data_IF_488238320918
#
_entry.id   IF_488238320918
#
_cell.length_a   1.000
_cell.length_b   1.000
_cell.length_c   1.000
_cell.angle_alpha   90.00
_cell.angle_beta   90.00
_cell.angle_gamma   90.00
#
_symmetry.space_group_name_H-M   'P 1'
#
loop_
_entity.id
_entity.type
_entity.pdbx_description
1 polymer ?
#
# COMPACT_ATOMS: atom_id res chain seq x y z
N UNK A 1 35.00 7.16 -51.56
CA UNK A 1 35.60 6.72 -50.24
C UNK A 1 34.39 8.18 -49.02
N UNK A 2 33.57 8.10 -48.68
CA UNK A 2 33.46 7.36 -47.39
C UNK A 2 32.08 6.36 -47.13
N UNK A 3 32.62 5.15 -46.52
CA UNK A 3 31.63 4.20 -45.90
C UNK A 3 30.51 4.51 -44.99
N UNK A 4 29.16 3.80 -45.55
CA UNK A 4 28.02 3.27 -44.45
C UNK A 4 28.14 3.47 -42.93
N UNK A 5 27.04 3.87 -42.17
CA UNK A 5 26.61 3.58 -41.24
C UNK A 5 25.33 3.46 -41.07
N UNK A 6 25.22 2.71 -41.06
CA UNK A 6 24.04 2.05 -40.46
C UNK A 6 23.53 2.34 -38.89
N UNK A 7 22.80 3.36 -38.42
CA UNK A 7 22.43 2.69 -36.90
C UNK A 7 21.00 2.33 -36.72
N UNK A 8 20.65 1.03 -35.88
CA UNK A 8 19.49 0.81 -36.01
C UNK A 8 18.34 1.19 -35.10
N UNK A 9 17.40 0.53 -35.85
CA UNK A 9 16.33 1.00 -34.97
C UNK A 9 16.11 0.69 -33.43
N UNK A 10 15.72 2.21 -32.79
CA UNK A 10 15.21 2.25 -31.54
C UNK A 10 14.11 1.92 -31.20
N UNK A 11 13.64 1.07 -31.03
CA UNK A 11 11.66 0.31 -30.62
C UNK A 11 11.88 1.46 -29.35
N UNK A 12 11.92 2.85 -29.15
CA UNK A 12 10.94 3.58 -27.92
C UNK A 12 9.52 2.65 -27.92
N UNK A 13 9.23 1.47 -27.66
CA UNK A 13 7.80 0.81 -27.11
C UNK A 13 8.16 1.69 -26.07
N UNK A 14 7.69 3.24 -25.76
CA UNK A 14 7.52 4.00 -24.55
C UNK A 14 6.44 2.94 -23.68
N UNK A 15 7.40 2.51 -22.38
CA UNK A 15 6.62 1.31 -22.06
C UNK A 15 5.21 2.02 -21.57
N UNK A 16 4.09 0.32 -22.08
CA UNK A 16 2.77 0.80 -20.67
C UNK A 16 3.21 1.47 -19.63
N UNK A 17 2.50 2.53 -19.61
CA UNK A 17 2.02 3.15 -18.88
C UNK A 17 0.68 2.59 -18.79
N UNK A 18 0.91 1.52 -17.36
CA UNK A 18 0.06 1.10 -16.76
C UNK A 18 -0.64 2.37 -16.68
N UNK A 19 -2.01 2.49 -16.58
CA UNK A 19 -3.09 3.67 -15.73
C UNK A 19 -2.78 3.23 -14.63
N UNK A 20 -1.56 3.07 -13.79
CA UNK A 20 -2.08 2.91 -12.53
C UNK A 20 -2.07 3.43 -11.56
N UNK A 21 -3.04 3.76 -10.63
CA UNK A 21 -3.44 4.84 -9.45
C UNK A 21 -2.24 4.78 -8.92
N UNK A 22 -1.36 5.60 -8.23
CA UNK A 22 -0.73 5.44 -7.32
C UNK A 22 -1.56 5.19 -5.68
N UNK A 23 -0.88 4.51 -5.28
CA UNK A 23 -1.72 4.22 -4.06
C UNK A 23 -0.99 4.36 -2.73
N UNK A 24 -1.25 4.97 -2.05
CA UNK A 24 -0.61 5.48 -0.95
C UNK A 24 -0.80 4.95 0.51
N UNK A 25 -0.58 4.26 1.15
CA UNK A 25 -0.69 3.67 2.25
C UNK A 25 -0.27 4.45 3.60
N UNK A 26 -0.76 5.29 4.70
CA UNK A 26 -0.34 5.79 5.61
C UNK A 26 -0.71 5.63 7.05
N UNK A 27 0.04 4.68 8.07
CA UNK A 27 -0.37 4.62 9.16
C UNK A 27 0.30 5.55 10.39
N UNK A 28 -0.28 6.58 10.70
CA UNK A 28 0.36 6.72 12.25
C UNK A 28 -0.05 6.71 13.52
N UNK A 29 0.68 6.42 14.67
CA UNK A 29 0.43 6.48 15.85
C UNK A 29 0.14 7.77 16.88
N UNK A 30 -0.54 7.85 18.17
CA UNK A 30 -0.45 8.72 19.16
C UNK A 30 0.77 8.40 20.21
N UNK A 31 0.95 7.72 20.18
CA UNK A 31 1.96 6.67 21.26
C UNK A 31 2.94 5.44 20.21
N UNK A 32 3.98 5.19 21.03
CA UNK A 32 4.92 4.61 20.57
C UNK A 32 4.60 2.28 20.67
N UNK A 33 4.14 2.11 19.86
CA UNK A 33 3.14 0.69 19.79
C UNK A 33 4.13 -0.34 18.20
N UNK A 34 4.14 -1.27 18.82
CA UNK A 34 4.33 -2.03 17.69
C UNK A 34 3.16 -2.42 16.90
N UNK A 35 3.17 -2.48 15.71
CA UNK A 35 1.84 -2.74 14.70
C UNK A 35 2.18 -4.12 13.80
N UNK A 36 1.52 -5.20 13.52
CA UNK A 36 1.43 -5.69 12.53
C UNK A 36 0.34 -5.39 11.42
N UNK A 37 1.47 -5.04 10.30
CA UNK A 37 0.60 -4.51 9.17
C UNK A 37 0.14 -5.81 8.02
N UNK A 38 -0.94 -5.48 7.56
CA UNK A 38 -1.15 -6.67 6.66
C UNK A 38 -2.07 -5.50 5.28
N UNK A 39 -1.25 -5.52 3.76
CA UNK A 39 -1.94 -4.26 3.07
C UNK A 39 -1.70 -5.14 1.68
N UNK A 40 -2.30 -4.85 0.68
CA UNK A 40 -2.13 -5.26 -0.50
C UNK A 40 -1.12 -4.23 -1.04
N UNK A 41 -0.01 -5.15 -2.24
CA UNK A 41 1.21 -4.75 -2.48
C UNK A 41 1.53 -4.96 -4.28
N UNK A 42 0.49 -5.27 -4.49
CA UNK A 42 0.11 -5.87 -5.77
C UNK A 42 -0.94 -6.32 -6.46
N UNK A 43 -1.80 -5.60 -7.53
CA UNK A 43 -3.05 -5.88 -7.47
C UNK A 43 -3.43 -7.37 -8.26
N UNK A 44 -4.55 -8.04 -7.81
CA UNK A 44 -4.94 -9.74 -8.42
C UNK A 44 -5.62 -9.40 -9.74
N UNK A 45 -5.69 -10.17 -10.90
CA UNK A 45 -6.08 -9.88 -11.46
C UNK A 45 -7.62 -10.06 -11.62
N UNK A 46 -7.97 -10.80 -11.01
CA UNK A 46 -9.64 -11.24 -10.28
C UNK A 46 -9.25 -11.40 -8.67
N UNK A 47 -10.77 -11.37 -8.35
CA UNK A 47 -11.42 -11.97 -6.68
C UNK A 47 -10.31 -13.37 -6.65
N UNK A 48 -10.82 -14.54 -7.54
CA UNK A 48 -10.44 -15.85 -8.01
C UNK A 48 -8.66 -15.78 -7.49
N UNK A 49 -8.12 -15.40 -8.49
CA UNK A 49 -6.52 -15.47 -8.44
C UNK A 49 -5.91 -14.72 -6.70
N UNK A 50 -6.95 -13.84 -6.29
CA UNK A 50 -6.61 -13.51 -5.14
C UNK A 50 -6.79 -14.30 -3.84
N UNK A 51 -8.19 -14.98 -3.97
CA UNK A 51 -8.98 -16.34 -3.26
C UNK A 51 -7.64 -17.46 -3.16
N UNK A 52 -7.49 -17.73 -3.92
CA UNK A 52 -6.34 -19.03 -4.85
C UNK A 52 -4.74 -18.99 -3.84
N UNK A 53 -4.45 -17.34 -3.82
CA UNK A 53 -3.15 -17.13 -3.36
C UNK A 53 -3.35 -15.75 -2.97
N UNK A 54 -3.86 -15.48 -1.63
CA UNK A 54 -3.79 -13.84 -0.99
C UNK A 54 -2.02 -13.45 -0.85
N UNK A 55 -1.42 -14.42 -0.36
CA UNK A 55 -0.07 -14.19 0.01
C UNK A 55 0.75 -13.54 -1.27
N UNK A 56 0.41 -13.85 -2.17
CA UNK A 56 1.34 -13.60 -3.43
C UNK A 56 1.03 -12.01 -3.70
N UNK A 57 0.04 -11.61 -2.89
CA UNK A 57 -0.79 -10.24 -3.49
C UNK A 57 -0.34 -9.24 -1.76
N UNK A 58 -0.34 -10.00 -0.80
CA UNK A 58 -0.63 -9.30 0.59
C UNK A 58 0.91 -9.50 1.13
N UNK A 59 1.13 -8.22 1.63
CA UNK A 59 2.04 -8.19 2.50
C UNK A 59 2.19 -8.08 3.83
N UNK A 60 2.68 -8.77 4.76
CA UNK A 60 2.60 -9.00 6.02
C UNK A 60 3.93 -8.39 6.74
N UNK A 61 3.38 -7.45 7.58
CA UNK A 61 4.89 -6.96 7.80
C UNK A 61 5.09 -5.95 9.66
N UNK A 62 5.79 -6.07 10.53
CA UNK A 62 5.98 -5.84 11.95
C UNK A 62 6.39 -4.26 11.55
N UNK A 63 5.99 -3.31 12.16
CA UNK A 63 6.74 -1.81 12.60
C UNK A 63 6.18 -1.40 13.72
N UNK A 64 7.39 -1.08 14.39
CA UNK A 64 7.63 -0.01 15.25
C UNK A 64 7.50 1.90 14.98
N UNK A 65 6.09 2.08 15.65
CA UNK A 65 5.44 3.14 15.25
C UNK A 65 6.35 4.28 16.05
N UNK A 66 6.22 5.44 16.27
CA UNK A 66 6.30 6.78 17.09
C UNK A 66 5.58 7.92 16.82
N UNK A 67 5.32 8.56 17.95
CA UNK A 67 4.06 9.28 18.02
C UNK A 67 4.99 10.36 16.78
N UNK A 68 3.77 11.03 15.93
CA UNK A 68 4.59 12.36 14.70
C UNK A 68 5.20 11.34 13.73
N UNK A 69 5.73 10.19 13.76
CA UNK A 69 6.50 9.37 12.56
C UNK A 69 5.41 8.39 11.74
N UNK A 70 5.19 9.18 10.57
CA UNK A 70 4.30 8.38 9.84
C UNK A 70 4.82 6.95 8.97
N UNK A 71 4.57 6.09 8.80
CA UNK A 71 4.67 4.75 8.33
C UNK A 71 4.00 5.21 6.65
N UNK A 72 4.50 5.07 5.80
CA UNK A 72 4.20 5.16 4.41
C UNK A 72 4.88 4.41 3.48
N UNK A 73 4.01 3.58 2.72
CA UNK A 73 4.22 2.34 1.52
C UNK A 73 3.59 3.11 0.09
N UNK A 74 4.03 3.16 -0.53
CA UNK A 74 3.54 3.51 -1.88
C UNK A 74 3.53 2.55 -2.98
N UNK A 75 2.53 2.29 -3.57
CA UNK A 75 2.41 1.29 -4.73
C UNK A 75 1.52 1.42 -5.82
N UNK A 76 1.80 1.10 -7.18
CA UNK A 76 0.54 1.43 -8.28
C UNK A 76 -0.49 0.08 -8.45
N UNK A 77 -1.41 0.60 -9.19
CA UNK A 77 -2.40 -0.14 -8.76
C UNK A 77 -3.83 0.16 -10.48
N UNK A 78 -3.89 -0.88 -11.17
CA UNK A 78 -5.08 -0.33 -12.06
C UNK A 78 -6.40 -0.10 -11.62
N UNK A 79 -6.86 -1.00 -10.57
CA UNK A 79 -7.96 -0.51 -9.72
C UNK A 79 -7.42 -0.18 -8.49
N UNK A 80 -7.35 0.80 -7.80
CA UNK A 80 -7.31 1.17 -6.71
C UNK A 80 -8.22 0.78 -5.42
N UNK A 81 -9.58 0.27 -5.80
CA UNK A 81 -10.48 0.04 -5.17
C UNK A 81 -9.98 -0.83 -4.10
N UNK A 82 -8.91 -2.04 -4.97
CA UNK A 82 -8.88 -2.90 -4.15
C UNK A 82 -7.89 -2.76 -2.95
N UNK A 83 -7.50 -1.35 -2.68
CA UNK A 83 -6.65 -0.75 -2.00
C UNK A 83 -7.64 -1.29 0.28
N UNK A 84 -6.28 -2.34 0.78
CA UNK A 84 -6.47 -1.84 2.13
C UNK A 84 -5.55 -2.43 3.08
N UNK A 85 -5.85 -1.63 3.74
CA UNK A 85 -4.54 -1.32 5.30
C UNK A 85 -5.32 -2.22 6.66
N UNK A 86 -4.63 -2.98 7.00
CA UNK A 86 -5.29 -3.61 8.28
C UNK A 86 -3.80 -3.57 9.47
N UNK A 87 -4.03 -2.68 10.43
CA UNK A 87 -3.12 -2.77 11.24
C UNK A 87 -3.80 -3.05 12.73
N UNK A 88 -2.78 -3.80 13.47
CA UNK A 88 -3.25 -4.22 14.89
C UNK A 88 -2.05 -4.31 15.55
N UNK A 89 -2.03 -3.74 16.78
CA UNK A 89 -0.89 -3.56 17.65
C UNK A 89 -1.14 -5.44 19.22
N UNK A 90 -0.11 -5.42 19.31
CA UNK A 90 0.21 -6.52 20.05
C UNK A 90 0.20 -6.54 21.34
N UNK A 91 -0.04 -4.62 21.63
CA UNK A 91 0.26 -3.66 23.61
C UNK A 91 -0.40 -4.62 24.54
N UNK A 92 0.58 -4.43 25.47
CA UNK A 92 -0.05 -5.14 26.47
C UNK A 92 -1.23 -4.16 27.29
N UNK A 93 -1.90 -4.73 28.13
CA UNK A 93 -3.07 -4.01 29.27
C UNK A 93 -2.78 -2.68 29.55
N UNK A 94 -1.03 -2.51 29.94
CA UNK A 94 -0.61 -1.85 30.77
C UNK A 94 0.24 -0.45 30.27
N UNK A 95 -0.09 -0.71 28.33
CA UNK A 95 0.42 0.91 27.87
C UNK A 95 -0.82 1.49 27.24
N UNK A 96 -0.90 2.99 27.31
CA UNK A 96 -0.94 3.62 26.36
C UNK A 96 -1.67 3.55 25.39
N UNK A 97 -3.05 3.87 25.07
CA UNK A 97 -3.53 3.04 23.81
C UNK A 97 -3.01 4.22 22.92
N UNK A 98 -2.58 3.18 21.60
CA UNK A 98 -1.86 3.86 20.70
C UNK A 98 -2.49 4.99 19.47
N UNK A 99 -3.64 4.76 19.39
CA UNK A 99 -4.82 5.23 19.02
C UNK A 99 -4.14 5.27 17.19
N UNK A 100 -3.75 4.09 16.49
CA UNK A 100 -3.80 4.47 15.44
C UNK A 100 -4.78 5.14 14.05
N UNK A 101 -4.26 5.89 13.38
CA UNK A 101 -5.12 6.48 12.38
C UNK A 101 -4.17 5.91 10.97
N UNK A 102 -5.31 5.12 10.37
CA UNK A 102 -4.69 4.87 9.11
C UNK A 102 -5.19 5.68 7.61
N UNK A 103 -4.51 6.27 6.81
CA UNK A 103 -4.81 6.66 5.50
C UNK A 103 -4.64 5.47 4.43
N UNK A 104 -5.55 5.77 3.55
CA UNK A 104 -5.54 5.36 1.91
C UNK A 104 -5.33 6.42 1.29
N UNK A 105 -4.55 7.18 0.35
CA UNK A 105 -4.79 8.06 -0.67
C UNK A 105 -4.71 7.80 -2.11
N UNK A 106 -5.45 7.99 -3.23
CA UNK A 106 -5.02 7.69 -4.69
C UNK A 106 -4.50 8.80 -5.33
N UNK A 107 -3.58 8.64 -6.11
CA UNK A 107 -2.83 9.91 -6.55
C UNK A 107 -2.74 11.09 -6.10
N UNK A 108 -2.73 10.82 -4.46
CA UNK A 108 -2.43 12.02 -3.72
C UNK A 108 -3.55 12.68 -3.17
N UNK A 109 -4.77 11.72 -3.28
CA UNK A 109 -5.73 12.34 -2.74
C UNK A 109 -6.40 11.54 -1.47
N UNK A 110 -7.08 11.73 -0.72
CA UNK A 110 -7.17 10.77 0.32
C UNK A 110 -8.78 9.86 0.17
N UNK A 111 -8.76 9.03 -0.08
CA UNK A 111 -9.75 8.44 -0.46
C UNK A 111 -10.47 7.92 0.81
N UNK A 112 -9.94 7.09 1.47
CA UNK A 112 -10.14 6.52 2.98
C UNK A 112 -9.47 7.16 3.80
N UNK A 113 -9.98 7.38 5.20
CA UNK A 113 -9.32 7.21 6.31
C UNK A 113 -10.18 6.54 7.56
N UNK A 114 -9.34 6.14 8.24
CA UNK A 114 -10.20 5.65 10.07
C UNK A 114 -8.96 5.77 11.20
N UNK A 115 -9.61 6.35 12.29
CA UNK A 115 -8.97 5.48 13.12
C UNK A 115 -9.33 4.55 13.98
N UNK A 116 -8.66 4.16 15.30
CA UNK A 116 -8.92 3.44 16.25
C UNK A 116 -8.24 3.40 17.47
N UNK A 117 -8.43 2.16 18.09
CA UNK A 117 -8.08 2.40 19.56
C UNK A 117 -6.61 1.53 19.88
N UNK A 118 -6.77 0.63 19.27
CA UNK A 118 -5.85 -1.12 19.30
C UNK A 118 -5.59 -1.50 17.85
N UNK A 119 -6.88 -1.03 16.94
CA UNK A 119 -6.83 -2.20 15.71
C UNK A 119 -7.45 -0.54 15.08
N UNK A 120 -6.59 -1.09 13.29
CA UNK A 120 -7.65 -0.07 12.57
C UNK A 120 -7.51 -0.92 10.94
N UNK A 121 -8.63 -0.42 10.54
CA UNK A 121 -8.54 -0.99 8.54
C UNK A 121 -9.32 0.14 7.89
N UNK A 122 -8.88 0.22 7.08
CA UNK A 122 -8.80 1.20 5.99
C UNK A 122 -8.95 0.18 4.51
N UNK A 123 -9.77 0.40 4.13
CA UNK A 123 -10.43 -0.43 2.66
C UNK A 123 -11.43 0.16 2.10
N UNK A 124 -11.43 0.32 0.66
CA UNK A 124 -11.90 0.24 -0.70
C UNK A 124 -12.91 -0.44 -1.20
N UNK A 125 -13.53 -0.01 -1.86
CA UNK A 125 -14.87 -1.11 -2.25
C UNK A 125 -14.64 -2.44 -3.13
N UNK A 126 -13.98 -3.12 -3.47
CA UNK A 126 -13.65 -4.44 -4.39
C UNK A 126 -13.43 -5.42 -3.15
N UNK A 127 -13.76 -5.22 -2.24
CA UNK A 127 -14.10 -6.46 -1.41
C UNK A 127 -14.85 -7.36 -1.24
#
# INVERSE_FOLDING_TARGET
MVAAASVAVSHATANAQSEGHVVRYTLTSTAPADFQLNYLTAQPPNKEAYNADAYAYLKKEEVVLQPGVPWVFETTMADPQWAILTASTGVHAMQASPNPHCEIAIDGEVAVQQDGTYTVQCQLSQW
#
